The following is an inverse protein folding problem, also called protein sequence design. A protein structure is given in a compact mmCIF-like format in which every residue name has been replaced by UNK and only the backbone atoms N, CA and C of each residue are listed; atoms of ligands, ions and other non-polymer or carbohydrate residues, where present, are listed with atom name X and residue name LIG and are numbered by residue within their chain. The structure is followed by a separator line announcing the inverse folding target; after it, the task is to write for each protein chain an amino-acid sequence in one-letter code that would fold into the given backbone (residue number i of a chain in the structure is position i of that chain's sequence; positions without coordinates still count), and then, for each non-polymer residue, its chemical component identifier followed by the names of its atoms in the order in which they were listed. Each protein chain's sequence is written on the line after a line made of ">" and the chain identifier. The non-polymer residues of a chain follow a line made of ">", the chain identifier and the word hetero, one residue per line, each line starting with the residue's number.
data_IF_488013162722
#
_entry.id   IF_488013162722
#
_cell.length_a   1.000
_cell.length_b   1.000
_cell.length_c   1.000
_cell.angle_alpha   90.00
_cell.angle_beta   90.00
_cell.angle_gamma   90.00
#
_symmetry.space_group_name_H-M   'P 1'
#
loop_
_entity.id
_entity.type
_entity.pdbx_description
1 polymer ?
#
# COMPACT_ATOMS: atom_id res chain seq x y z
N UNK A 1 -17.01 -9.33 0.59
CA UNK A 1 -15.46 -8.53 1.03
C UNK A 1 -14.78 -8.60 0.52
N UNK A 2 -14.31 -7.00 0.46
CA UNK A 2 -13.24 -6.72 -0.83
C UNK A 2 -12.17 -6.58 0.43
N UNK A 3 -10.49 -6.86 -0.11
CA UNK A 3 -9.45 -6.36 0.98
C UNK A 3 -8.47 -5.98 -0.44
N UNK A 4 -7.90 -4.57 0.39
CA UNK A 4 -6.43 -4.54 -0.77
C UNK A 4 -5.22 -4.71 -0.04
N UNK A 5 -4.44 -5.34 -0.17
CA UNK A 5 -3.57 -6.01 0.05
C UNK A 5 -2.16 -5.64 -0.26
N UNK A 6 -1.36 -5.11 0.62
CA UNK A 6 0.23 -4.77 0.27
C UNK A 6 1.51 -5.39 0.78
N UNK A 7 2.09 -6.15 -0.43
CA UNK A 7 2.92 -6.94 0.23
C UNK A 7 4.42 -6.49 -0.43
N UNK A 8 5.19 -6.04 0.29
CA UNK A 8 6.60 -5.70 0.33
C UNK A 8 7.99 -6.34 0.72
N UNK A 9 8.98 -6.27 0.10
CA UNK A 9 10.55 -6.96 0.27
C UNK A 9 10.76 -5.18 1.36
N UNK A 10 11.66 -6.08 2.00
CA UNK A 10 12.78 -4.87 3.07
C UNK A 10 13.76 -3.99 1.86
N UNK A 11 14.07 -2.76 2.10
CA UNK A 11 14.44 -1.76 0.89
C UNK A 11 16.23 -2.58 1.18
N UNK A 12 16.93 -2.28 -0.21
CA UNK A 12 18.20 -3.11 -0.16
C UNK A 12 19.42 -2.52 0.47
N UNK A 13 19.01 -2.14 1.44
CA UNK A 13 19.92 -1.82 2.80
C UNK A 13 19.68 -2.54 4.12
N UNK A 14 21.01 -3.39 3.95
CA UNK A 14 20.63 -4.09 5.79
C UNK A 14 20.90 -2.99 7.09
N UNK A 15 21.21 -1.99 6.66
CA UNK A 15 20.84 -0.92 8.03
C UNK A 15 19.87 -0.80 8.48
N UNK A 16 18.77 -0.24 7.74
CA UNK A 16 17.35 0.19 7.51
C UNK A 16 16.44 -0.47 7.53
N UNK A 17 15.61 -0.42 8.90
CA UNK A 17 13.70 -1.13 8.33
C UNK A 17 12.77 0.18 7.43
N UNK A 18 12.43 -0.87 6.61
CA UNK A 18 10.87 -0.43 5.85
C UNK A 18 10.20 -0.40 5.98
N UNK A 19 9.13 1.18 6.02
CA UNK A 19 8.49 1.17 6.34
C UNK A 19 7.25 1.58 5.38
N UNK A 20 6.54 0.73 4.63
CA UNK A 20 5.16 1.29 3.62
C UNK A 20 3.92 0.98 4.34
N UNK A 21 3.12 2.04 4.02
CA UNK A 21 1.66 2.49 4.29
C UNK A 21 1.12 2.77 3.16
N UNK A 22 -0.33 1.66 3.71
CA UNK A 22 -1.24 1.61 2.49
C UNK A 22 -2.37 2.89 3.10
N UNK A 23 -3.06 3.83 1.97
CA UNK A 23 -3.80 4.84 2.05
C UNK A 23 -4.87 4.13 1.05
N UNK A 24 -5.97 4.37 1.33
CA UNK A 24 -7.60 4.37 0.60
C UNK A 24 -8.37 5.10 0.72
N UNK A 25 -8.97 6.10 -0.05
CA UNK A 25 -9.01 7.62 -0.08
C UNK A 25 -10.12 6.99 -0.87
N UNK A 26 -11.19 7.73 -0.64
CA UNK A 26 -12.57 8.11 -1.19
C UNK A 26 -12.57 9.80 -1.82
N UNK A 27 -12.60 9.24 -3.13
CA UNK A 27 -12.24 10.51 -3.94
C UNK A 27 -13.67 11.35 -3.78
N UNK A 28 -15.12 11.34 -3.37
CA UNK A 28 -15.98 11.92 -3.52
C UNK A 28 -16.00 12.62 -2.38
N UNK A 29 -15.46 12.34 -1.05
CA UNK A 29 -16.06 12.52 0.22
C UNK A 29 -14.55 13.31 1.04
N UNK A 30 -13.31 12.54 0.30
CA UNK A 30 -11.73 12.89 0.75
C UNK A 30 -11.66 12.16 1.87
N UNK A 31 -11.95 11.13 2.44
CA UNK A 31 -12.04 10.56 3.45
C UNK A 31 -10.92 9.47 3.58
N UNK A 32 -10.27 8.84 4.20
CA UNK A 32 -8.82 8.22 4.11
C UNK A 32 -8.97 6.96 5.63
N UNK A 33 -8.39 5.92 4.86
CA UNK A 33 -7.89 4.92 5.57
C UNK A 33 -6.85 4.42 5.74
N UNK A 34 -6.23 4.83 6.71
CA UNK A 34 -4.58 4.35 7.71
C UNK A 34 -4.28 4.76 8.62
N UNK A 35 -3.20 4.35 8.93
CA UNK A 35 -2.85 4.25 10.30
C UNK A 35 -3.17 5.15 11.72
N UNK A 36 -3.24 6.41 10.87
CA UNK A 36 -4.32 7.49 11.91
C UNK A 36 -5.13 7.34 11.93
N UNK A 37 -5.82 6.93 11.03
CA UNK A 37 -7.58 6.69 10.76
C UNK A 37 -7.77 5.25 10.68
N UNK A 38 -7.50 4.65 11.12
CA UNK A 38 -7.31 3.00 10.82
C UNK A 38 -9.28 2.78 10.44
N UNK A 39 -9.75 3.25 10.59
CA UNK A 39 -11.58 3.07 10.14
C UNK A 39 -12.00 4.00 9.61
N UNK A 40 -13.08 3.80 8.76
CA UNK A 40 -14.01 4.79 8.30
C UNK A 40 -15.26 4.34 8.33
N UNK A 41 -16.28 4.76 8.27
CA UNK A 41 -17.74 4.23 8.12
C UNK A 41 -18.34 4.44 6.81
N UNK A 42 -18.55 3.22 6.22
CA UNK A 42 -18.91 3.17 4.64
C UNK A 42 -17.90 3.38 3.54
N UNK A 43 -16.84 3.25 4.37
CA UNK A 43 -15.22 3.06 3.33
C UNK A 43 -14.29 1.81 3.64
N UNK A 44 -13.46 1.48 4.91
CA UNK A 44 -13.58 0.29 5.26
C UNK A 44 -12.54 0.53 6.69
N UNK A 45 -11.70 -0.30 7.04
CA UNK A 45 -10.54 -0.52 8.31
C UNK A 45 -8.92 -0.96 7.82
N UNK A 46 -8.24 -0.22 8.22
CA UNK A 46 -7.05 -0.98 8.10
C UNK A 46 -6.70 -1.96 9.05
N UNK A 47 -6.39 -3.38 8.82
CA UNK A 47 -6.25 -4.21 9.27
C UNK A 47 -5.26 -5.01 9.56
N UNK A 48 -4.16 -4.87 9.04
CA UNK A 48 -2.55 -4.95 9.85
C UNK A 48 -2.38 -4.03 9.00
N UNK A 49 -1.31 -3.20 10.36
CA UNK A 49 -0.08 -2.25 9.58
C UNK A 49 1.16 -2.77 10.18
N UNK A 50 2.25 -2.92 9.48
CA UNK A 50 3.65 -3.05 9.67
C UNK A 50 4.77 -2.35 9.73
N UNK A 51 5.07 -1.62 10.76
CA UNK A 51 5.99 -0.05 10.98
C UNK A 51 7.36 -0.85 11.06
N UNK A 52 7.38 -1.80 11.47
CA UNK A 52 9.31 -2.14 10.98
C UNK A 52 9.00 -3.21 10.53
N UNK A 53 9.39 -3.17 9.08
CA UNK A 53 8.91 -4.34 7.83
C UNK A 53 10.44 -5.45 8.54
N UNK A 54 10.62 -6.79 8.69
CA UNK A 54 11.41 -7.11 8.79
C UNK A 54 12.38 -7.77 7.37
N UNK A 55 13.27 -8.52 7.43
CA UNK A 55 14.19 -8.94 6.77
C UNK A 55 13.72 -10.12 6.38
N UNK A 56 13.35 -10.61 5.12
CA UNK A 56 13.54 -11.87 4.60
C UNK A 56 14.17 -11.53 3.36
N UNK A 57 15.31 -12.43 3.54
CA UNK A 57 16.18 -12.48 2.34
C UNK A 57 16.20 -14.11 1.74
N UNK A 58 16.40 -14.15 0.63
CA UNK A 58 16.93 -15.19 0.21
C UNK A 58 18.40 -15.53 -0.66
N UNK A 59 19.34 -15.87 -0.21
CA UNK A 59 20.51 -16.00 -0.89
C UNK A 59 20.83 -14.34 -1.04
N UNK A 60 20.50 -13.95 -0.41
CA UNK A 60 21.05 -12.10 0.06
C UNK A 60 20.06 -11.49 -0.90
N UNK A 61 18.74 -11.98 -1.71
CA UNK A 61 17.65 -11.21 -2.12
C UNK A 61 16.83 -10.54 -1.22
N UNK A 62 16.43 -9.55 -1.28
CA UNK A 62 14.99 -9.26 -0.65
C UNK A 62 14.04 -10.27 -1.56
N UNK A 63 13.22 -11.02 -0.38
CA UNK A 63 11.95 -11.33 -1.08
C UNK A 63 10.79 -11.10 -0.12
N UNK A 64 9.59 -11.14 -1.66
CA UNK A 64 8.04 -10.43 -1.08
C UNK A 64 7.26 -11.92 -0.39
N UNK A 65 6.47 -11.06 0.87
CA UNK A 65 5.82 -11.74 1.80
C UNK A 65 6.16 -12.14 2.90
N UNK A 66 7.00 -11.35 3.20
CA UNK A 66 7.78 -11.10 4.68
C UNK A 66 7.18 -9.91 5.60
N UNK A 67 6.83 -8.93 4.82
CA UNK A 67 6.17 -7.45 5.01
C UNK A 67 4.94 -7.07 4.38
N UNK A 68 3.20 -7.49 5.20
CA UNK A 68 2.24 -6.86 4.64
C UNK A 68 1.83 -5.99 4.91
N UNK A 69 0.82 -5.34 4.42
CA UNK A 69 -0.49 -4.60 5.27
C UNK A 69 -1.69 -4.80 4.27
N UNK A 70 -2.94 -4.74 4.89
CA UNK A 70 -4.03 -5.31 4.09
C UNK A 70 -5.21 -3.96 4.82
N UNK A 71 -5.88 -3.51 4.29
CA UNK A 71 -7.64 -2.65 4.15
C UNK A 71 -8.82 -4.07 3.80
N UNK A 72 -9.29 -4.02 4.78
CA UNK A 72 -10.69 -4.56 4.60
C UNK A 72 -11.71 -3.59 4.29
N UNK A 73 -11.90 -3.12 2.71
CA UNK A 73 -13.22 -2.36 2.03
C UNK A 73 -14.78 -3.21 2.47
N UNK A 74 -15.37 -1.94 2.74
CA UNK A 74 -17.09 -2.65 3.19
C UNK A 74 -17.48 -2.75 1.82
N UNK A 75 -18.73 -4.05 2.33
CA UNK A 75 -18.94 -4.72 1.00
C UNK A 75 -19.59 -3.77 -0.73
N UNK A 76 -20.35 -2.49 -0.18
CA UNK A 76 -21.13 -1.23 -0.81
C UNK A 76 -20.40 -0.15 -1.32
N UNK A 77 -19.16 -0.36 -0.60
CA UNK A 77 -18.04 0.86 -1.68
C UNK A 77 -17.90 0.51 -3.26
N UNK A 78 -18.32 2.01 -3.91
CA UNK A 78 -17.30 1.44 -5.12
C UNK A 78 -15.89 1.84 -5.47
N UNK A 79 -15.03 0.66 -6.09
CA UNK A 79 -13.57 0.89 -5.82
C UNK A 79 -13.74 1.63 -6.93
N UNK A 80 -14.38 2.02 -8.42
CA UNK A 80 -14.00 3.04 -8.69
C UNK A 80 -13.75 4.67 -8.96
N UNK A 81 -14.56 5.23 -8.05
CA UNK A 81 -14.75 6.24 -6.60
C UNK A 81 -13.29 6.46 -5.80
N UNK A 82 -12.66 5.12 -5.58
CA UNK A 82 -11.66 4.94 -4.88
C UNK A 82 -10.12 4.96 -5.42
N UNK A 83 -9.06 5.63 -4.74
CA UNK A 83 -8.04 5.71 -4.86
C UNK A 83 -6.83 5.15 -3.58
N UNK A 84 -6.31 4.16 -4.57
CA UNK A 84 -5.24 3.67 -3.59
C UNK A 84 -4.25 4.59 -3.74
N UNK A 85 -3.25 4.30 -2.09
CA UNK A 85 -2.13 5.52 -2.37
C UNK A 85 -1.04 4.39 -1.85
N UNK A 86 0.07 4.25 -2.02
CA UNK A 86 1.00 3.68 -1.25
C UNK A 86 2.15 4.82 -1.03
N UNK A 87 3.04 5.16 0.18
CA UNK A 87 3.85 5.49 0.85
C UNK A 87 5.04 4.68 1.40
N UNK A 88 5.99 5.41 1.02
CA UNK A 88 7.46 5.08 1.51
C UNK A 88 7.81 5.32 2.70
N UNK A 89 7.33 4.78 3.75
CA UNK A 89 7.48 5.80 5.11
C UNK A 89 8.82 6.20 5.89
N UNK A 90 9.56 4.61 5.48
CA UNK A 90 11.02 4.64 5.99
C UNK A 90 11.61 3.75 5.20
N UNK A 91 12.99 4.34 5.15
CA UNK A 91 13.71 3.34 4.05
C UNK A 91 14.44 4.34 2.97
N UNK A 92 15.90 3.82 2.92
CA UNK A 92 17.11 4.71 1.99
C UNK A 92 16.99 4.02 0.40
N UNK A 93 16.75 2.86 0.13
CA UNK A 93 16.83 2.31 -1.14
C UNK A 93 15.54 1.38 -1.69
N UNK A 94 15.86 1.08 -3.02
CA UNK A 94 14.73 0.41 -3.94
C UNK A 94 14.06 -0.31 -2.75
N UNK A 95 12.59 -0.50 -3.00
CA UNK A 95 12.04 -1.56 -2.69
C UNK A 95 10.63 -1.54 -3.60
N UNK A 96 10.35 -2.86 -3.77
CA UNK A 96 9.59 -3.66 -4.28
C UNK A 96 8.27 -3.85 -3.77
N UNK A 97 7.27 -3.85 -4.22
CA UNK A 97 5.85 -3.62 -3.54
C UNK A 97 4.61 -4.49 -5.01
N UNK A 98 3.57 -4.98 -4.06
CA UNK A 98 2.79 -5.77 -4.92
C UNK A 98 1.47 -5.18 -4.25
N UNK A 99 0.72 -4.94 -4.83
CA UNK A 99 -1.12 -4.75 -4.19
C UNK A 99 -1.86 -5.57 -4.73
N UNK A 100 -2.62 -6.36 -4.59
CA UNK A 100 -3.17 -7.51 -4.41
C UNK A 100 -4.81 -7.03 -4.00
N UNK A 101 -5.43 -6.75 -5.35
CA UNK A 101 -7.18 -6.91 -4.85
C UNK A 101 -7.55 -8.13 -4.77
N UNK A 102 -8.33 -8.70 -3.34
CA UNK A 102 -8.90 -10.22 -3.47
C UNK A 102 -10.37 -9.04 -3.22
N UNK A 103 -11.49 -10.83 -4.36
CA UNK A 103 -12.83 -10.35 -3.97
C UNK A 103 -13.30 -11.78 -3.86
N UNK A 104 -13.90 -11.96 -2.66
CA UNK A 104 -14.84 -13.47 -2.12
C UNK A 104 -13.59 -14.56 -1.93
N UNK A 105 -12.54 -13.99 -1.38
CA UNK A 105 -11.22 -14.69 -1.24
C UNK A 105 -10.35 -15.35 -2.56
N UNK A 106 -10.69 -14.70 -3.49
CA UNK A 106 -9.96 -14.81 -4.86
C UNK A 106 -8.80 -13.59 -5.03
N UNK A 107 -7.87 -13.64 -5.53
CA UNK A 107 -7.16 -12.35 -6.12
C UNK A 107 -7.86 -11.99 -7.80
N UNK A 108 -8.39 -11.64 -7.89
CA UNK A 108 -9.22 -10.40 -9.10
C UNK A 108 -8.16 -9.74 -9.90
N UNK A 109 -7.11 -8.88 -8.96
CA UNK A 109 -5.93 -7.90 -9.47
C UNK A 109 -4.40 -8.16 -8.95
N UNK A 110 -3.67 -7.56 -9.71
CA UNK A 110 -2.42 -7.58 -9.33
C UNK A 110 -1.69 -6.86 -9.67
N UNK A 111 -0.67 -5.90 -8.70
CA UNK A 111 -0.28 -4.51 -9.43
C UNK A 111 1.39 -4.58 -8.80
N UNK A 112 2.63 -4.37 -9.61
CA UNK A 112 3.90 -4.67 -9.26
C UNK A 112 4.64 -2.86 -9.07
N UNK A 113 4.98 -2.54 -8.29
CA UNK A 113 5.17 -1.50 -7.87
C UNK A 113 6.96 -1.02 -7.40
N UNK A 114 8.04 -0.18 -7.74
CA UNK A 114 8.35 -0.02 -7.33
C UNK A 114 9.08 1.57 -6.58
N UNK A 115 9.49 1.68 -5.90
CA UNK A 115 9.71 2.85 -5.20
C UNK A 115 11.47 2.94 -4.91
N UNK A 116 11.85 3.96 -6.00
CA UNK A 116 13.20 4.16 -5.63
C UNK A 116 13.94 5.13 -5.41
N UNK A 117 13.40 5.36 -4.51
CA UNK A 117 13.73 7.39 -3.76
C UNK A 117 15.05 6.73 -2.93
N UNK A 118 15.85 7.65 -2.74
CA UNK A 118 17.01 7.54 -1.82
C UNK A 118 16.51 8.37 -0.34
N UNK A 119 15.55 8.29 -0.01
CA UNK A 119 15.19 8.63 1.75
C UNK A 119 13.03 8.20 1.63
N UNK A 120 13.21 7.78 2.44
CA UNK A 120 11.85 7.83 3.13
C UNK A 120 11.07 9.48 2.99
N UNK A 121 9.08 9.06 2.63
CA UNK A 121 8.74 10.18 2.76
C UNK A 121 8.45 10.43 4.47
N UNK A 122 8.70 11.83 4.98
CA UNK A 122 8.40 11.93 6.39
C UNK A 122 7.45 13.32 5.70
N UNK A 123 6.39 12.64 5.19
CA UNK A 123 5.22 13.86 4.76
C UNK A 123 3.95 13.31 4.60
N UNK A 124 3.09 13.04 5.54
CA UNK A 124 1.77 13.42 5.98
C UNK A 124 0.95 13.91 4.36
N UNK A 125 1.04 15.09 4.25
CA UNK A 125 0.15 15.91 3.49
C UNK A 125 -0.39 15.49 2.05
N UNK A 126 -1.73 15.49 2.02
CA UNK A 126 -2.77 14.79 0.93
C UNK A 126 -2.50 15.77 -0.62
N UNK A 127 -1.91 16.82 -0.58
CA UNK A 127 -1.97 18.01 -1.26
C UNK A 127 -0.27 17.63 -2.50
N UNK A 128 0.67 16.91 -1.78
CA UNK A 128 2.13 16.69 -2.36
C UNK A 128 2.04 15.45 -2.80
N UNK A 129 1.51 14.57 -2.81
CA UNK A 129 1.43 13.31 -2.90
C UNK A 129 1.59 12.66 -4.45
N UNK A 130 1.30 13.14 -5.03
CA UNK A 130 1.33 13.38 -6.98
C UNK A 130 2.61 13.56 -7.41
N UNK A 131 3.53 14.35 -6.19
CA UNK A 131 4.96 15.31 -6.48
C UNK A 131 6.00 14.33 -6.18
N UNK A 132 5.58 13.50 -4.95
CA UNK A 132 7.03 13.11 -4.31
C UNK A 132 7.11 11.61 -5.25
N UNK A 133 8.80 11.23 -5.23
CA UNK A 133 9.03 10.00 -5.11
C UNK A 133 8.75 9.22 -4.83
N UNK A 134 8.17 9.05 -3.09
CA UNK A 134 7.82 8.21 -2.06
C UNK A 134 6.73 7.91 -2.02
N UNK A 135 5.91 8.39 -3.30
CA UNK A 135 4.11 8.03 -3.07
C UNK A 135 3.60 7.35 -4.17
N UNK A 136 3.62 6.09 -4.29
CA UNK A 136 2.65 5.81 -5.36
C UNK A 136 1.30 5.88 -5.52
N UNK A 137 0.42 6.13 -6.86
CA UNK A 137 -0.95 6.41 -7.28
C UNK A 137 -0.98 4.58 -7.70
N UNK A 138 -2.17 4.13 -7.18
CA UNK A 138 -2.80 2.77 -7.47
C UNK A 138 -4.51 3.00 -7.63
N UNK A 139 -4.30 3.08 -9.45
CA UNK A 139 -5.90 3.20 -9.83
C UNK A 139 -6.52 1.52 -9.98
N UNK A 140 -7.67 1.84 -8.50
CA UNK A 140 -8.24 0.76 -8.50
C UNK A 140 -8.99 0.04 -9.35
N UNK A 141 -9.65 0.74 -10.60
CA UNK A 141 -10.35 0.36 -11.64
C UNK A 141 -9.10 -0.68 -12.65
N UNK A 142 -7.94 -0.35 -12.25
CA UNK A 142 -7.12 -0.89 -12.90
C UNK A 142 -6.90 -2.71 -12.53
N UNK A 143 -6.87 -2.44 -11.60
CA UNK A 143 -6.91 -3.91 -10.75
C UNK A 143 -8.30 -4.84 -11.15
N UNK A 144 -9.50 -4.14 -11.28
CA UNK A 144 -10.79 -4.73 -11.02
C UNK A 144 -10.77 -4.74 -12.88
N UNK A 145 -10.49 -4.18 -13.91
CA UNK A 145 -10.12 -4.26 -15.58
C UNK A 145 -9.25 -5.68 -16.03
N UNK A 146 -8.64 -6.30 -15.15
CA UNK A 146 -7.05 -7.20 -15.62
C UNK A 146 -8.43 -9.01 -16.04
N UNK A 147 -9.82 -8.95 -16.53
CA UNK A 147 -10.55 -10.12 -16.67
C UNK A 147 -10.47 -10.06 -17.97
#
# INVERSE_FOLDING_TARGET
>A
MKVLRLDYCQDESEDTATDLDLYLVDNETGEEVWYEQPRVPGLGRLCNDIRYGGAKTRDGVPVMGGNYEFICVEPDVDLGRCTLWLNKHLGVGTVLAEVSLYQSGRVVGVQKVEFESRKGDLGRQADNRAASGNWVRIDLEKLTSGQ
#
